data_IF_760870294087
#
_entry.id   IF_760870294087
#
_cell.length_a   1.000
_cell.length_b   1.000
_cell.length_c   1.000
_cell.angle_alpha   90.00
_cell.angle_beta   90.00
_cell.angle_gamma   90.00
#
_symmetry.space_group_name_H-M   'P 1'
#
loop_
_entity.id
_entity.type
_entity.pdbx_description
1 polymer ?
#
# COMPACT_ATOMS: atom_id res chain seq x y z
N UNK A 1 -20.46 11.45 -8.24
CA UNK A 1 -20.07 12.43 -7.43
C UNK A 1 -18.64 12.81 -7.84
N UNK A 2 -18.20 13.21 -8.56
CA UNK A 2 -16.88 13.91 -9.09
C UNK A 2 -16.08 15.11 -10.21
N UNK A 3 -17.79 15.44 -10.71
CA UNK A 3 -17.96 16.44 -11.74
C UNK A 3 -17.67 17.50 -11.25
N UNK A 4 -16.15 18.16 -11.58
CA UNK A 4 -15.69 19.75 -11.42
C UNK A 4 -15.68 20.39 -12.09
N UNK A 5 -16.12 19.85 -12.85
CA UNK A 5 -17.24 21.22 -14.36
C UNK A 5 -18.62 21.54 -14.23
N UNK A 6 -19.16 20.43 -13.48
CA UNK A 6 -20.54 21.11 -13.40
C UNK A 6 -20.66 21.69 -11.82
N UNK A 7 -19.30 21.32 -11.17
CA UNK A 7 -19.82 22.14 -9.67
C UNK A 7 -18.89 23.85 -10.11
N UNK A 8 -18.06 23.85 -11.20
CA UNK A 8 -17.48 25.12 -11.59
C UNK A 8 -18.56 26.04 -12.21
N UNK A 9 -20.10 25.46 -12.74
CA UNK A 9 -20.94 26.15 -13.50
C UNK A 9 -21.56 26.63 -12.40
N UNK A 10 -21.88 25.85 -11.37
CA UNK A 10 -22.85 26.11 -10.11
C UNK A 10 -22.54 27.48 -10.12
N UNK A 11 -20.75 27.68 -9.59
CA UNK A 11 -20.21 28.75 -8.71
C UNK A 11 -19.97 30.10 -9.68
N UNK A 12 -20.41 29.75 -10.78
CA UNK A 12 -20.61 30.85 -12.13
C UNK A 12 -21.92 30.89 -12.33
N UNK A 13 -22.77 30.40 -11.84
CA UNK A 13 -24.10 30.92 -11.90
C UNK A 13 -24.30 31.46 -10.25
N UNK A 14 -24.07 31.39 -8.86
CA UNK A 14 -23.79 31.82 -8.04
C UNK A 14 -23.26 32.85 -8.16
N UNK A 15 -21.97 33.31 -8.64
CA UNK A 15 -21.29 34.37 -9.04
C UNK A 15 -22.47 35.39 -9.94
N UNK A 16 -23.01 35.09 -11.02
CA UNK A 16 -24.08 35.87 -11.93
C UNK A 16 -25.33 35.79 -11.46
N UNK A 17 -25.79 35.48 -10.12
CA UNK A 17 -26.94 35.31 -9.51
C UNK A 17 -26.63 36.36 -8.30
N UNK A 18 -25.17 37.13 -8.28
CA UNK A 18 -25.05 37.61 -6.83
C UNK A 18 -24.95 37.24 -5.82
N UNK A 19 -25.39 35.94 -5.68
CA UNK A 19 -24.95 35.46 -4.61
C UNK A 19 -23.23 35.17 -3.25
N UNK A 20 -23.06 35.71 -2.71
CA UNK A 20 -21.86 35.39 -2.16
C UNK A 20 -21.48 34.01 -1.82
N UNK A 21 -20.71 33.11 -2.36
CA UNK A 21 -19.85 32.29 -1.92
C UNK A 21 -19.54 32.73 -0.32
N UNK A 22 -19.87 31.26 0.78
CA UNK A 22 -19.32 31.21 1.69
C UNK A 22 -18.13 30.05 1.70
N UNK A 23 -17.57 30.14 3.23
CA UNK A 23 -16.28 29.02 2.84
C UNK A 23 -16.14 27.74 3.10
N UNK A 24 -18.17 27.19 2.76
CA UNK A 24 -17.97 25.65 2.55
C UNK A 24 -18.12 25.41 1.06
N UNK A 25 -18.85 26.83 0.59
CA UNK A 25 -18.43 26.54 -0.87
C UNK A 25 -17.17 26.39 -1.56
N UNK A 26 -16.30 27.41 -1.14
CA UNK A 26 -14.63 27.75 -1.56
C UNK A 26 -13.83 26.13 -0.94
N UNK A 27 -14.19 25.68 0.11
CA UNK A 27 -13.37 24.45 0.81
C UNK A 27 -14.39 22.96 -0.47
N UNK A 28 -15.61 22.67 -1.03
CA UNK A 28 -16.03 21.80 -1.38
C UNK A 28 -15.05 22.11 -3.16
N UNK A 29 -15.09 23.48 -3.73
CA UNK A 29 -13.94 23.83 -4.67
C UNK A 29 -13.10 23.05 -5.02
N UNK A 30 -12.13 24.13 -3.50
CA UNK A 30 -10.81 23.40 -3.55
C UNK A 30 -10.77 21.73 -3.39
N UNK A 31 -11.67 21.27 -2.72
CA UNK A 31 -11.59 19.42 -2.56
C UNK A 31 -11.77 19.08 -4.11
N UNK A 32 -12.32 19.78 -4.90
CA UNK A 32 -13.02 19.15 -5.75
C UNK A 32 -11.81 19.53 -6.66
N UNK A 33 -11.12 20.51 -6.82
CA UNK A 33 -9.75 20.52 -7.69
C UNK A 33 -8.44 19.99 -8.00
N UNK A 34 -8.40 19.61 -6.21
CA UNK A 34 -6.98 18.67 -5.99
C UNK A 34 -7.59 17.20 -6.66
N UNK A 35 -9.16 16.48 -6.36
CA UNK A 35 -8.96 15.40 -7.00
C UNK A 35 -9.01 15.18 -8.47
N UNK A 36 -9.02 16.58 -9.21
CA UNK A 36 -8.95 16.41 -10.50
C UNK A 36 -7.67 16.86 -10.55
N UNK A 37 -6.27 16.84 -10.22
CA UNK A 37 -5.13 17.47 -10.22
C UNK A 37 -5.02 18.87 -10.89
N UNK A 38 -5.98 19.63 -10.61
CA UNK A 38 -6.03 21.02 -10.99
C UNK A 38 -5.20 21.83 -10.19
N UNK A 39 -4.17 21.80 -9.89
CA UNK A 39 -3.50 22.71 -8.85
C UNK A 39 -3.34 23.95 -8.96
N UNK A 40 -3.12 24.49 -10.19
CA UNK A 40 -3.04 25.91 -10.32
C UNK A 40 -4.34 26.89 -10.70
N UNK A 41 -5.40 26.32 -10.93
CA UNK A 41 -6.89 26.67 -10.24
C UNK A 41 -6.84 26.28 -9.08
N UNK A 42 -6.52 25.70 -8.02
CA UNK A 42 -6.49 25.45 -6.54
C UNK A 42 -6.64 26.89 -6.01
N UNK A 43 -5.03 27.45 -6.64
CA UNK A 43 -4.18 28.61 -6.04
C UNK A 43 -5.07 30.09 -6.17
N UNK A 44 -5.60 29.70 -7.29
CA UNK A 44 -6.48 30.70 -8.05
C UNK A 44 -7.19 31.22 -6.84
N UNK A 45 -8.14 29.94 -6.78
CA UNK A 45 -9.53 30.09 -6.07
C UNK A 45 -8.71 30.52 -4.42
N UNK A 46 -8.11 29.61 -4.12
CA UNK A 46 -7.39 30.20 -2.72
C UNK A 46 -7.36 31.88 -2.86
N UNK A 47 -6.29 32.76 -3.64
CA UNK A 47 -6.22 33.80 -3.79
C UNK A 47 -7.84 35.01 -3.78
N UNK A 48 -8.67 34.17 -4.14
CA UNK A 48 -9.78 35.00 -4.35
C UNK A 48 -10.45 34.59 -3.14
N UNK A 49 -10.21 33.35 -2.49
CA UNK A 49 -10.98 33.63 -1.33
C UNK A 49 -10.64 34.23 0.04
N UNK A 50 -9.25 34.41 -0.33
CA UNK A 50 -8.58 35.45 0.65
C UNK A 50 -9.37 37.00 0.84
N UNK A 51 -9.77 37.10 -0.35
CA UNK A 51 -9.96 38.18 -0.75
C UNK A 51 -11.66 39.04 -0.27
N UNK A 52 -12.61 37.48 -0.17
CA UNK A 52 -13.71 37.76 -0.40
C UNK A 52 -14.25 37.11 0.87
N UNK A 53 -13.49 36.44 2.03
CA UNK A 53 -14.09 35.70 2.80
C UNK A 53 -13.03 35.10 3.88
N UNK A 54 -13.22 34.93 5.03
CA UNK A 54 -12.31 34.84 5.89
C UNK A 54 -11.86 32.91 6.02
N UNK A 55 -10.53 32.69 5.89
CA UNK A 55 -10.26 31.30 5.43
C UNK A 55 -10.12 30.94 7.08
N UNK A 56 -10.70 29.41 7.02
CA UNK A 56 -10.87 28.72 8.04
C UNK A 56 -9.95 27.89 8.66
N UNK A 57 -10.09 26.95 9.55
CA UNK A 57 -8.74 26.12 9.60
C UNK A 57 -9.29 24.86 8.92
N UNK A 58 -10.46 24.39 8.30
CA UNK A 58 -10.98 23.11 7.56
C UNK A 58 -10.60 23.94 5.87
N UNK A 59 -10.36 25.34 5.39
CA UNK A 59 -10.15 25.87 4.22
C UNK A 59 -8.25 25.48 3.99
N UNK A 60 -7.86 25.92 5.20
CA UNK A 60 -5.94 25.79 5.55
C UNK A 60 -5.74 23.66 5.64
N UNK A 61 -6.64 23.35 5.91
CA UNK A 61 -6.65 21.73 6.50
C UNK A 61 -6.55 20.81 5.31
N UNK A 62 -7.87 21.63 4.14
CA UNK A 62 -7.72 21.15 2.05
C UNK A 62 -6.64 21.03 1.80
N UNK A 63 -6.33 22.26 1.55
CA UNK A 63 -4.97 23.03 0.91
C UNK A 63 -3.92 22.68 1.49
N UNK A 64 -3.51 22.00 2.75
CA UNK A 64 -2.43 21.52 3.36
C UNK A 64 -2.59 19.99 2.83
N UNK A 65 -3.18 19.53 2.80
CA UNK A 65 -3.32 17.71 2.52
C UNK A 65 -3.11 17.74 1.06
N UNK A 66 -3.94 18.68 0.20
CA UNK A 66 -3.96 18.68 -1.45
C UNK A 66 -2.50 18.65 -1.62
N UNK A 67 -1.75 19.46 -0.91
CA UNK A 67 -0.44 19.66 -1.42
C UNK A 67 0.27 18.70 -1.11
N UNK A 68 0.55 18.69 0.02
CA UNK A 68 1.10 16.97 0.68
C UNK A 68 0.73 15.55 -0.94
N UNK A 69 -0.37 15.28 -0.76
CA UNK A 69 -0.82 13.87 -1.54
C UNK A 69 -0.33 14.23 -2.70
N UNK A 70 0.11 15.44 -3.13
CA UNK A 70 0.62 15.81 -4.90
C UNK A 70 2.22 15.93 -5.02
N UNK A 71 2.87 16.31 -3.31
CA UNK A 71 3.94 16.06 -3.44
C UNK A 71 4.89 17.49 -3.28
N UNK A 72 3.80 18.68 -3.35
CA UNK A 72 3.90 19.82 -3.21
C UNK A 72 4.83 20.12 -1.73
N UNK A 73 5.69 19.92 -1.02
CA UNK A 73 5.74 20.22 0.64
C UNK A 73 6.36 21.30 0.62
N UNK A 74 6.67 22.19 -0.10
CA UNK A 74 7.46 23.66 -0.16
C UNK A 74 5.79 24.29 -0.29
N UNK A 75 5.34 24.56 -0.78
CA UNK A 75 3.91 24.72 -0.72
C UNK A 75 3.06 24.58 0.50
N UNK A 76 2.57 23.23 1.08
CA UNK A 76 2.32 23.52 1.96
C UNK A 76 2.79 23.61 3.50
N UNK A 77 4.14 23.91 3.15
CA UNK A 77 4.67 24.49 4.49
C UNK A 77 4.22 26.14 4.87
N UNK A 78 4.43 26.50 3.24
CA UNK A 78 4.19 28.16 3.16
C UNK A 78 2.51 28.05 3.57
N UNK A 79 1.64 27.56 3.31
CA UNK A 79 0.41 27.43 3.74
C UNK A 79 0.01 27.55 5.11
N UNK A 80 1.07 26.62 6.02
CA UNK A 80 1.04 26.41 7.37
C UNK A 80 1.88 27.44 8.07
N UNK A 81 2.57 28.34 7.73
CA UNK A 81 3.14 29.49 7.75
C UNK A 81 2.05 30.73 7.67
N UNK A 82 1.74 30.83 6.46
CA UNK A 82 0.11 31.48 6.81
C UNK A 82 -0.82 31.18 7.76
N UNK A 83 -1.03 30.17 7.80
CA UNK A 83 -2.29 30.05 8.74
C UNK A 83 -1.71 30.64 10.08
N UNK A 84 -0.39 30.21 10.58
CA UNK A 84 -0.41 30.59 11.93
C UNK A 84 -0.15 32.21 11.80
N UNK A 85 -0.05 33.00 11.09
CA UNK A 85 0.63 34.35 10.67
C UNK A 85 -1.21 34.84 10.53
N UNK A 86 -1.73 34.00 10.04
CA UNK A 86 -3.44 34.55 10.17
C UNK A 86 -4.13 34.76 11.41
N UNK A 87 -3.45 33.92 12.19
CA UNK A 87 -3.59 33.69 13.82
C UNK A 87 -5.14 32.59 13.88
N UNK A 88 -5.36 31.79 13.44
CA UNK A 88 -5.44 30.68 12.67
C UNK A 88 -5.44 29.43 13.82
N UNK A 89 -5.88 29.30 15.08
CA UNK A 89 -5.74 28.02 15.80
C UNK A 89 -6.17 26.63 15.13
N UNK A 90 -4.18 25.85 15.11
CA UNK A 90 -4.47 24.55 14.67
C UNK A 90 -5.32 23.15 15.33
N UNK A 91 -6.19 23.19 14.98
CA UNK A 91 -7.02 21.95 15.88
C UNK A 91 -5.85 20.11 15.23
N UNK A 92 -6.08 19.49 16.44
CA UNK A 92 -5.82 17.61 15.94
C UNK A 92 -5.50 17.52 14.92
N UNK A 93 -6.70 17.48 13.67
CA UNK A 93 -6.34 17.25 12.52
C UNK A 93 -5.68 17.91 11.54
N UNK A 94 -5.44 19.42 11.60
CA UNK A 94 -4.26 19.84 11.06
C UNK A 94 -2.82 19.38 11.12
N UNK A 95 -2.24 19.26 13.05
CA UNK A 95 -1.37 18.54 12.64
C UNK A 95 -1.26 17.08 12.34
N UNK A 96 -1.94 16.15 12.46
CA UNK A 96 -2.24 15.13 11.88
C UNK A 96 -2.02 14.91 10.53
N UNK A 97 -2.59 16.01 9.45
CA UNK A 97 -2.19 16.30 7.90
C UNK A 97 -0.53 16.45 8.11
N UNK A 98 -0.16 17.45 8.44
CA UNK A 98 1.36 18.10 8.17
C UNK A 98 2.27 16.91 8.84
N UNK A 99 1.78 16.16 9.55
CA UNK A 99 2.96 14.57 10.18
C UNK A 99 2.53 14.07 9.20
N UNK A 100 1.32 13.66 8.60
CA UNK A 100 1.34 12.48 8.00
C UNK A 100 1.43 12.79 6.48
N UNK A 101 1.29 14.55 5.93
CA UNK A 101 1.98 14.82 4.23
C UNK A 101 3.61 14.45 4.78
N UNK A 102 4.41 15.28 6.01
CA UNK A 102 5.43 15.44 5.55
C UNK A 102 6.03 13.40 5.61
N UNK A 103 5.78 12.84 6.61
CA UNK A 103 5.99 11.39 6.61
C UNK A 103 5.62 10.62 5.18
N UNK A 104 4.90 10.71 4.45
CA UNK A 104 4.64 10.38 3.02
C UNK A 104 5.38 10.80 1.73
N UNK A 105 5.74 12.16 2.26
CA UNK A 105 6.55 12.72 1.25
C UNK A 105 8.59 12.71 1.88
N UNK A 106 8.33 11.66 2.69
CA UNK A 106 9.64 10.83 2.88
C UNK A 106 10.53 11.97 3.71
N UNK A 107 9.98 12.93 4.67
CA UNK A 107 10.50 13.88 5.37
C UNK A 107 10.70 13.90 6.48
N UNK A 108 10.63 12.89 7.41
CA UNK A 108 10.23 12.28 8.30
C UNK A 108 11.07 13.36 9.57
N UNK A 109 12.58 14.00 9.39
CA UNK A 109 12.95 14.62 10.27
C UNK A 109 12.31 15.75 10.47
N UNK A 110 11.60 16.72 9.27
CA UNK A 110 11.16 17.61 9.66
C UNK A 110 9.01 17.50 10.49
N UNK A 111 8.99 16.22 10.22
CA UNK A 111 7.69 15.46 10.61
C UNK A 111 8.36 15.62 12.15
N UNK A 112 8.97 14.89 12.24
CA UNK A 112 9.69 14.71 14.06
C UNK A 112 9.61 16.25 14.74
N UNK A 113 10.26 16.89 13.77
CA UNK A 113 10.47 18.90 14.61
C UNK A 113 9.14 19.16 14.65
N UNK A 114 8.13 18.62 14.13
CA UNK A 114 7.09 19.49 14.18
C UNK A 114 5.98 18.83 15.02
N UNK A 115 6.18 17.70 15.43
CA UNK A 115 5.64 16.63 16.34
C UNK A 115 5.75 17.22 17.77
N UNK A 116 7.28 17.74 18.00
CA UNK A 116 7.66 18.00 19.45
C UNK A 116 7.31 19.48 19.46
N UNK A 117 6.96 20.21 18.71
CA UNK A 117 6.73 21.29 18.43
C UNK A 117 4.96 21.77 19.15
N UNK A 118 4.75 20.58 18.04
CA UNK A 118 3.11 20.23 18.59
C UNK A 118 2.46 20.11 20.41
N UNK A 119 3.73 19.08 20.61
CA UNK A 119 3.66 18.59 21.75
C UNK A 119 3.82 19.92 23.06
N UNK A 120 4.59 20.78 22.91
CA UNK A 120 5.46 21.84 23.39
C UNK A 120 4.15 22.59 23.60
N UNK A 121 3.57 22.87 22.28
CA UNK A 121 2.16 23.79 22.29
C UNK A 121 1.02 23.55 23.07
N UNK A 122 0.88 22.51 23.48
CA UNK A 122 0.07 21.47 24.12
C UNK A 122 -0.98 21.00 23.14
N UNK A 123 -0.63 21.24 21.80
CA UNK A 123 -1.57 20.57 20.85
C UNK A 123 -1.98 19.11 21.20
N UNK A 124 -3.60 18.79 20.64
CA UNK A 124 -3.50 17.66 21.07
C UNK A 124 -3.53 16.45 19.36
N UNK A 125 -2.70 16.25 20.16
CA UNK A 125 -2.51 15.00 18.44
C UNK A 125 -3.22 13.78 18.88
N UNK A 126 -3.49 12.88 17.90
CA UNK A 126 -4.34 11.46 17.78
C UNK A 126 -3.69 11.11 17.92
N UNK A 127 -4.39 9.36 17.83
CA UNK A 127 -3.73 8.26 17.43
C UNK A 127 -3.11 8.14 16.38
N UNK A 128 -4.40 9.22 15.10
CA UNK A 128 -3.43 8.98 13.78
C UNK A 128 -2.68 9.21 13.57
N UNK A 129 -1.67 10.44 13.94
CA UNK A 129 -0.94 11.29 13.62
C UNK A 129 0.38 10.59 14.14
N UNK A 130 0.09 9.86 15.73
CA UNK A 130 1.34 9.08 16.04
C UNK A 130 1.35 7.83 14.83
N UNK A 131 0.33 7.09 14.43
CA UNK A 131 0.56 6.11 13.60
C UNK A 131 1.58 6.57 12.55
N UNK A 132 0.39 7.73 12.00
CA UNK A 132 1.35 8.24 10.29
C UNK A 132 3.06 8.54 10.39
N UNK A 133 3.14 9.22 11.98
CA UNK A 133 4.89 9.26 12.55
C UNK A 133 5.34 7.95 12.30
N UNK A 134 4.73 6.94 13.43
CA UNK A 134 5.96 5.76 13.44
C UNK A 134 6.28 5.01 11.88
N UNK A 135 5.00 4.60 11.16
CA UNK A 135 4.47 4.40 9.71
C UNK A 135 5.80 4.79 9.03
N UNK A 136 5.79 6.72 8.40
CA UNK A 136 6.59 7.18 7.83
C UNK A 136 8.28 7.08 8.05
N UNK A 137 8.40 7.15 9.69
CA UNK A 137 9.69 6.46 10.52
C UNK A 137 10.20 5.41 10.04
N UNK A 138 9.18 4.11 10.23
CA UNK A 138 9.37 2.62 9.63
C UNK A 138 9.94 2.59 8.05
N UNK A 139 8.80 3.13 7.20
CA UNK A 139 9.36 3.17 5.94
C UNK A 139 11.08 4.00 5.47
N UNK A 140 11.18 5.00 6.49
CA UNK A 140 12.73 5.38 6.24
C UNK A 140 13.78 4.53 6.91
N UNK A 141 13.40 3.19 7.50
CA UNK A 141 14.48 2.60 8.51
C UNK A 141 14.44 3.26 9.87
N UNK A 142 14.20 4.34 10.23
CA UNK A 142 14.61 4.74 11.61
C UNK A 142 13.44 4.06 12.68
N UNK A 143 13.66 2.95 12.64
CA UNK A 143 12.68 2.28 13.67
C UNK A 143 13.37 2.71 15.51
N UNK A 144 14.55 3.39 15.99
CA UNK A 144 15.01 3.62 17.33
C UNK A 144 13.72 4.63 17.56
N UNK A 145 13.65 5.79 16.65
CA UNK A 145 13.01 7.10 16.57
C UNK A 145 11.26 6.85 16.44
N UNK A 146 11.20 5.86 15.56
CA UNK A 146 9.65 5.19 15.62
C UNK A 146 9.30 4.60 17.19
N UNK A 147 10.38 3.79 17.83
CA UNK A 147 9.80 3.12 19.03
C UNK A 147 10.22 4.64 19.67
N UNK A 148 10.66 5.45 19.97
CA UNK A 148 10.81 6.66 20.79
C UNK A 148 9.23 7.35 20.50
N UNK A 149 8.68 7.97 19.43
CA UNK A 149 7.18 7.93 19.44
C UNK A 149 6.43 7.32 20.01
N UNK A 150 6.61 5.93 20.42
CA UNK A 150 5.51 5.24 20.70
C UNK A 150 5.66 5.18 21.98
N UNK A 151 6.38 5.52 22.63
CA UNK A 151 7.19 5.74 24.16
C UNK A 151 6.59 7.33 24.23
N UNK A 152 6.57 8.30 23.92
CA UNK A 152 6.88 9.54 23.88
C UNK A 152 5.11 9.73 24.25
N UNK A 153 3.89 8.74 23.03
CA UNK A 153 2.71 9.00 23.04
C UNK A 153 2.17 8.20 24.61
N UNK A 154 2.90 6.99 25.05
CA UNK A 154 2.24 6.75 26.38
C UNK A 154 3.07 7.76 27.41
N UNK A 155 3.94 8.07 27.50
CA UNK A 155 4.25 9.32 28.71
C UNK A 155 3.50 10.44 28.57
N UNK A 156 2.97 11.04 27.22
CA UNK A 156 1.83 11.91 27.25
C UNK A 156 0.56 11.28 27.51
N UNK A 157 0.38 10.30 28.13
CA UNK A 157 -0.97 10.05 28.56
C UNK A 157 -1.72 9.59 27.48
N UNK A 158 -1.68 9.10 26.20
CA UNK A 158 -2.20 8.51 25.50
C UNK A 158 -2.09 7.20 25.62
N UNK A 159 -3.10 6.18 25.22
CA UNK A 159 -3.17 5.03 25.06
C UNK A 159 -3.22 4.49 23.46
N UNK A 160 -1.81 3.61 23.17
CA UNK A 160 -2.13 3.09 21.63
C UNK A 160 -2.52 1.97 21.72
N UNK A 161 -3.69 2.29 20.48
CA UNK A 161 -4.34 1.40 20.03
C UNK A 161 -3.81 0.29 18.98
N UNK A 162 -4.31 -0.77 18.76
CA UNK A 162 -3.94 -1.76 17.89
C UNK A 162 -2.93 -0.91 16.31
N UNK A 163 -3.55 -0.24 16.21
CA UNK A 163 -3.33 0.17 14.53
C UNK A 163 -1.54 0.68 14.67
N UNK A 164 -1.36 1.23 16.06
CA UNK A 164 0.21 2.07 16.41
C UNK A 164 0.99 1.39 16.66
N UNK A 165 0.62 0.01 17.25
CA UNK A 165 1.29 -1.14 17.40
C UNK A 165 1.78 -2.19 16.16
N UNK A 166 0.96 -2.25 15.54
CA UNK A 166 0.69 -3.07 14.07
C UNK A 166 1.73 -2.18 13.30
N UNK A 167 1.89 -0.55 12.73
CA UNK A 167 2.76 -0.28 11.92
C UNK A 167 3.91 -0.37 12.59
N UNK A 168 4.42 -0.19 14.00
CA UNK A 168 5.74 -0.65 14.51
C UNK A 168 6.13 -2.21 14.17
N UNK A 169 5.55 -2.58 14.58
CA UNK A 169 5.23 -4.68 14.50
C UNK A 169 5.75 -4.39 12.60
N UNK A 170 4.95 -4.15 11.57
CA UNK A 170 5.55 -4.32 10.58
C UNK A 170 6.89 -2.99 10.21
N UNK A 171 7.10 -2.22 10.76
CA UNK A 171 8.30 -1.55 10.58
C UNK A 171 9.54 -2.71 10.95
N UNK A 172 9.37 -2.79 12.12
CA UNK A 172 10.28 -4.20 12.66
C UNK A 172 10.63 -5.43 11.74
N UNK A 173 9.41 -5.64 11.53
CA UNK A 173 9.48 -7.10 10.47
C UNK A 173 10.08 -6.67 9.29
N UNK A 174 9.78 -5.48 8.44
CA UNK A 174 10.31 -4.94 7.16
C UNK A 174 12.12 -4.72 7.44
N UNK A 175 12.18 -4.61 8.69
CA UNK A 175 13.80 -4.40 8.68
C UNK A 175 14.43 -5.73 9.32
N UNK A 176 13.81 -6.71 9.01
CA UNK A 176 14.48 -8.16 9.69
C UNK A 176 14.18 -8.26 11.04
N UNK A 177 14.31 -7.54 11.75
CA UNK A 177 14.44 -7.04 13.39
C UNK A 177 12.99 -8.20 14.17
N UNK A 178 13.02 -9.18 14.00
CA UNK A 178 11.82 -9.73 13.93
C UNK A 178 11.77 -9.98 15.25
N UNK A 179 12.70 -10.65 16.44
CA UNK A 179 12.73 -10.07 18.16
C UNK A 179 12.04 -8.80 18.55
N UNK A 180 12.73 -7.43 18.55
CA UNK A 180 11.96 -6.46 18.45
C UNK A 180 9.90 -6.80 18.22
N UNK A 181 9.89 -7.24 17.07
CA UNK A 181 8.54 -7.10 16.91
C UNK A 181 7.95 -8.01 17.48
N UNK A 182 8.32 -9.48 18.17
CA UNK A 182 7.78 -10.26 19.14
C UNK A 182 7.74 -9.94 20.17
N UNK A 183 8.38 -8.92 20.71
CA UNK A 183 8.41 -8.41 21.83
C UNK A 183 7.34 -6.88 21.82
N UNK A 184 6.95 -6.54 20.83
CA UNK A 184 5.88 -5.60 21.17
C UNK A 184 4.26 -6.21 20.79
N UNK A 185 5.13 -7.51 20.52
CA UNK A 185 3.75 -8.36 20.05
C UNK A 185 3.10 -8.42 21.22
N UNK A 186 3.91 -9.45 22.47
CA UNK A 186 4.06 -8.97 24.11
C UNK A 186 3.39 -7.93 24.80
N UNK A 187 4.29 -7.10 24.54
CA UNK A 187 3.85 -5.66 25.00
C UNK A 187 2.87 -5.18 25.06
N UNK A 188 1.94 -5.44 23.51
CA UNK A 188 0.47 -5.26 23.41
C UNK A 188 -0.29 -5.84 24.50
N UNK A 189 -0.40 -7.43 24.65
CA UNK A 189 -1.20 -8.03 25.55
C UNK A 189 -1.07 -7.73 26.75
N UNK A 190 0.02 -7.10 27.14
CA UNK A 190 0.24 -6.96 28.81
C UNK A 190 -0.30 -5.37 28.79
N UNK A 191 -0.74 -4.75 27.96
CA UNK A 191 -1.17 -2.97 28.20
C UNK A 191 -2.45 -3.39 27.93
N UNK A 192 -3.60 -4.40 27.46
CA UNK A 192 -4.83 -4.62 27.39
C UNK A 192 -5.02 -4.12 25.76
N UNK A 193 -4.56 -4.53 25.22
CA UNK A 193 -4.48 -3.84 23.74
C UNK A 193 -4.15 -5.27 23.13
N UNK A 194 -5.16 -6.07 22.88
CA UNK A 194 -5.43 -7.24 21.98
C UNK A 194 -4.85 -7.52 20.75
N UNK A 195 -4.14 -8.33 20.41
CA UNK A 195 -3.66 -8.68 19.12
C UNK A 195 -5.01 -9.02 18.15
N UNK A 196 -5.05 -8.46 16.77
CA UNK A 196 -5.60 -8.59 16.34
C UNK A 196 -5.36 -9.42 15.07
N UNK A 197 -6.24 -9.57 13.84
CA UNK A 197 -5.88 -10.46 13.11
C UNK A 197 -4.80 -10.16 11.99
N UNK A 198 -4.90 -9.03 12.03
CA UNK A 198 -3.96 -7.99 10.98
C UNK A 198 -2.25 -8.13 11.79
N UNK A 199 -2.24 -8.46 13.01
CA UNK A 199 -0.95 -8.33 13.98
C UNK A 199 -0.60 -9.83 13.78
N UNK A 200 -1.13 -10.85 14.14
CA UNK A 200 -0.78 -12.22 13.45
C UNK A 200 -0.42 -12.21 12.18
N UNK A 201 -1.06 -11.74 11.13
CA UNK A 201 -0.93 -11.60 9.78
C UNK A 201 0.34 -11.49 9.55
N UNK A 202 1.01 -10.22 10.07
CA UNK A 202 1.97 -9.25 9.78
C UNK A 202 3.41 -10.31 10.58
N UNK A 203 2.95 -10.54 11.27
CA UNK A 203 4.10 -11.82 12.50
C UNK A 203 4.40 -12.60 11.55
N UNK A 204 3.19 -13.17 11.52
CA UNK A 204 3.37 -14.80 10.37
C UNK A 204 4.13 -14.64 9.00
N UNK A 205 3.94 -13.78 8.26
CA UNK A 205 4.34 -13.27 7.14
C UNK A 205 5.60 -13.18 7.20
N UNK A 206 5.89 -12.39 8.35
CA UNK A 206 7.40 -11.57 8.51
C UNK A 206 8.60 -13.08 8.90
N UNK A 207 7.96 -14.27 9.23
CA UNK A 207 8.65 -15.57 9.91
C UNK A 207 8.96 -16.23 8.86
N UNK A 208 7.68 -16.19 7.83
CA UNK A 208 7.67 -17.34 7.02
C UNK A 208 8.92 -16.88 5.91
N UNK A 209 8.72 -15.43 5.78
CA UNK A 209 10.40 -14.70 4.86
C UNK A 209 11.82 -15.09 5.35
N UNK A 210 11.83 -14.90 6.87
CA UNK A 210 12.55 -15.40 7.23
C UNK A 210 13.36 -16.91 7.64
N UNK A 211 12.33 -17.83 6.80
CA UNK A 211 12.17 -19.05 7.17
C UNK A 211 11.92 -19.92 8.37
N UNK A 212 11.47 -18.88 9.13
CA UNK A 212 11.29 -19.35 10.82
C UNK A 212 9.76 -19.98 10.98
N UNK A 213 9.63 -20.89 9.89
CA UNK A 213 8.26 -21.50 10.31
C UNK A 213 7.41 -22.54 11.52
N UNK A 214 8.43 -22.71 12.38
CA UNK A 214 7.90 -23.21 14.02
C UNK A 214 7.48 -21.89 14.35
N UNK A 215 7.33 -20.90 14.54
CA UNK A 215 7.48 -20.08 15.36
C UNK A 215 6.67 -19.24 14.27
N UNK A 216 5.77 -19.09 13.53
CA UNK A 216 5.06 -18.79 12.08
C UNK A 216 4.03 -19.89 12.77
N UNK A 217 4.01 -20.91 13.16
CA UNK A 217 3.07 -22.01 13.43
C UNK A 217 2.35 -22.06 14.97
N UNK A 218 3.25 -21.70 15.90
CA UNK A 218 2.89 -21.31 17.10
C UNK A 218 1.95 -19.97 16.83
N UNK A 219 2.58 -18.85 16.55
CA UNK A 219 1.55 -17.76 16.24
C UNK A 219 -0.26 -18.23 15.38
N UNK A 220 0.20 -18.82 14.46
CA UNK A 220 -1.03 -19.81 13.51
C UNK A 220 -1.86 -20.57 15.06
N UNK A 221 -1.13 -20.83 15.99
CA UNK A 221 -1.65 -21.32 17.32
C UNK A 221 -2.78 -20.34 17.97
N UNK A 222 -1.88 -19.85 18.65
CA UNK A 222 -2.06 -18.72 19.87
C UNK A 222 -3.40 -17.87 18.87
N UNK A 223 -3.69 -17.81 17.49
CA UNK A 223 -4.59 -17.20 17.13
C UNK A 223 -6.01 -17.75 17.21
N UNK A 224 -5.73 -18.97 16.83
CA UNK A 224 -6.85 -19.74 16.70
C UNK A 224 -7.38 -20.06 18.06
N UNK A 225 -6.31 -20.20 19.11
CA UNK A 225 -7.06 -20.18 20.49
C UNK A 225 -7.23 -19.32 21.17
N UNK A 226 -6.55 -17.76 21.01
CA UNK A 226 -8.04 -16.61 21.10
C UNK A 226 -9.25 -16.54 20.08
N UNK A 227 -10.00 -17.54 19.46
CA UNK A 227 -10.90 -17.42 18.91
C UNK A 227 -11.00 -17.34 17.72
N UNK A 228 -9.85 -16.45 17.19
CA UNK A 228 -9.34 -15.68 15.18
C UNK A 228 -9.69 -17.03 14.32
N UNK A 229 -10.51 -16.52 13.34
CA UNK A 229 -10.42 -17.28 12.32
C UNK A 229 -9.54 -17.02 10.88
N UNK A 230 -8.76 -17.64 10.60
CA UNK A 230 -7.88 -17.53 9.82
C UNK A 230 -8.99 -17.23 8.08
N UNK A 231 -8.40 -15.70 7.61
CA UNK A 231 -9.50 -16.12 6.53
C UNK A 231 -8.88 -15.83 5.17
N UNK A 232 -8.86 -15.28 3.98
CA UNK A 232 -8.13 -15.71 2.26
C UNK A 232 -6.80 -15.07 3.04
N UNK A 233 -6.66 -13.56 3.36
CA UNK A 233 -5.45 -13.26 3.75
C UNK A 233 -4.16 -14.34 4.54
N UNK A 234 -5.11 -14.72 5.83
CA UNK A 234 -3.78 -15.34 6.62
C UNK A 234 -3.95 -16.62 5.64
N UNK A 235 -4.65 -17.34 5.02
CA UNK A 235 -4.58 -18.67 4.36
C UNK A 235 -3.43 -18.51 2.98
N UNK A 236 -3.89 -17.37 2.45
CA UNK A 236 -2.63 -16.46 1.52
C UNK A 236 -1.16 -16.78 2.20
N UNK A 237 -1.03 -16.36 3.39
CA UNK A 237 0.35 -15.70 3.76
C UNK A 237 0.91 -17.23 4.43
N UNK A 238 0.27 -18.29 4.60
CA UNK A 238 0.62 -19.37 5.06
C UNK A 238 0.69 -20.42 4.36
N UNK A 239 -0.10 -20.34 3.39
CA UNK A 239 0.28 -20.85 1.64
C UNK A 239 1.81 -20.63 1.26
N UNK A 240 1.48 -19.36 1.03
CA UNK A 240 3.20 -18.29 0.82
C UNK A 240 4.38 -19.25 1.17
N UNK A 241 4.10 -18.91 2.55
CA UNK A 241 5.62 -19.68 3.16
C UNK A 241 5.49 -21.17 3.76
N UNK A 242 4.30 -22.10 3.42
CA UNK A 242 4.74 -23.51 2.68
C UNK A 242 5.28 -23.17 1.49
N UNK A 243 5.11 -22.67 0.78
CA UNK A 243 5.77 -22.60 -0.94
C UNK A 243 7.17 -22.18 -0.41
N UNK A 244 7.64 -21.50 0.35
CA UNK A 244 9.18 -20.53 0.56
C UNK A 244 9.95 -21.89 1.26
N UNK A 245 8.70 -22.46 2.06
CA UNK A 245 10.07 -23.81 2.57
C UNK A 245 10.13 -25.51 2.30
N UNK A 246 9.74 -25.06 0.76
CA UNK A 246 9.66 -25.99 -0.36
C UNK A 246 8.31 -27.52 0.03
N UNK A 247 7.18 -26.97 0.74
CA UNK A 247 6.33 -28.07 1.09
C UNK A 247 4.94 -27.63 0.05
N UNK A 248 4.97 -27.47 -1.06
CA UNK A 248 4.31 -27.41 -2.06
C UNK A 248 2.80 -28.21 -1.84
N UNK A 249 3.16 -29.29 -1.27
CA UNK A 249 2.23 -30.72 -1.04
C UNK A 249 1.03 -30.09 -0.16
N UNK A 250 1.98 -29.90 0.78
CA UNK A 250 0.97 -29.00 2.34
C UNK A 250 0.22 -27.64 2.11
N UNK A 251 0.69 -27.12 1.15
CA UNK A 251 0.59 -25.60 0.31
C UNK A 251 -1.19 -26.20 -0.63
N UNK A 252 -1.00 -27.28 -1.15
CA UNK A 252 -2.06 -27.57 -2.07
C UNK A 252 -2.85 -28.33 -1.15
N UNK A 253 -2.84 -29.55 -0.29
CA UNK A 253 -3.71 -29.55 0.86
C UNK A 253 -4.41 -28.31 1.52
N UNK A 254 -4.09 -27.17 1.90
CA UNK A 254 -3.79 -26.60 2.22
C UNK A 254 -5.39 -25.43 2.00
N UNK A 255 -5.11 -25.45 0.50
CA UNK A 255 -6.14 -24.86 -0.85
C UNK A 255 -6.89 -25.52 -0.88
N UNK A 256 -7.33 -26.77 -0.81
CA UNK A 256 -8.21 -27.85 -1.06
C UNK A 256 -9.04 -28.10 0.37
N UNK A 257 -8.77 -27.72 1.34
CA UNK A 257 -9.46 -27.42 2.72
C UNK A 257 -9.90 -25.89 2.69
N UNK A 258 -9.28 -25.55 2.21
CA UNK A 258 -9.74 -24.08 2.38
C UNK A 258 -11.11 -23.77 1.24
N UNK A 259 -11.22 -24.07 -0.14
CA UNK A 259 -12.52 -24.29 -0.78
C UNK A 259 -13.52 -24.82 -0.26
N UNK A 260 -13.13 -26.25 0.53
CA UNK A 260 -14.01 -27.54 0.93
C UNK A 260 -14.81 -26.77 1.83
N UNK A 261 -14.68 -25.50 2.49
CA UNK A 261 -15.04 -25.03 3.97
C UNK A 261 -15.43 -24.07 3.17
N UNK A 262 -15.71 -23.51 1.63
CA UNK A 262 -16.98 -22.22 1.78
C UNK A 262 -15.27 -21.27 1.05
N UNK A 263 -14.45 -21.16 1.32
CA UNK A 263 -13.29 -20.06 1.44
C UNK A 263 -13.22 -19.80 -0.47
N UNK A 264 -13.41 -17.94 -0.50
CA UNK A 264 -13.86 -18.26 -2.22
C UNK A 264 -12.42 -17.39 -2.55
N UNK A 265 -11.30 -18.08 -2.94
CA UNK A 265 -9.59 -17.37 -2.94
C UNK A 265 -9.92 -16.47 -4.04
N UNK A 266 -9.10 -15.12 -4.37
CA UNK A 266 -9.12 -14.12 -4.65
C UNK A 266 -7.68 -14.16 -5.65
N UNK A 267 -7.61 -13.21 -6.63
CA UNK A 267 -6.46 -13.18 -7.61
C UNK A 267 -5.23 -13.48 -6.80
N UNK A 268 -4.92 -12.79 -5.41
CA UNK A 268 -3.75 -12.67 -4.72
C UNK A 268 -3.20 -14.31 -3.97
N UNK A 269 -3.98 -15.16 -3.86
CA UNK A 269 -4.35 -16.33 -3.50
C UNK A 269 -3.81 -17.73 -4.75
N UNK A 270 -4.65 -17.11 -5.95
CA UNK A 270 -4.36 -18.13 -6.72
C UNK A 270 -2.60 -17.99 -6.90
N UNK A 271 -2.33 -16.80 -7.02
CA UNK A 271 -1.24 -15.92 -7.95
C UNK A 271 0.18 -16.56 -6.35
N UNK A 272 -0.21 -16.72 -5.41
CA UNK A 272 0.86 -17.33 -4.84
C UNK A 272 0.99 -18.50 -5.09
N UNK A 273 0.10 -19.63 -4.83
CA UNK A 273 0.49 -20.63 -5.37
C UNK A 273 0.86 -21.16 -7.16
N UNK A 274 -0.01 -20.61 -7.18
CA UNK A 274 0.85 -20.34 -9.17
C UNK A 274 2.52 -20.21 -8.89
N UNK A 275 2.84 -19.39 -8.26
CA UNK A 275 4.29 -19.18 -8.71
C UNK A 275 5.21 -19.78 -7.05
N UNK A 276 4.28 -20.52 -6.61
CA UNK A 276 5.06 -21.75 -5.09
C UNK A 276 5.39 -23.17 -6.37
N UNK A 277 4.55 -23.44 -6.82
CA UNK A 277 4.06 -24.57 -7.89
C UNK A 277 5.40 -23.97 -9.34
N UNK A 278 5.28 -23.18 -10.05
CA UNK A 278 5.79 -23.00 -10.89
C UNK A 278 8.05 -22.68 -10.35
N UNK A 279 8.05 -22.00 -9.19
CA UNK A 279 9.11 -22.21 -8.60
C UNK A 279 9.85 -23.50 -8.14
N UNK A 280 8.93 -24.65 -8.01
CA UNK A 280 8.91 -26.15 -7.69
C UNK A 280 8.65 -26.63 -8.80
N UNK A 281 9.17 -26.68 -10.05
CA UNK A 281 8.46 -27.36 -11.37
C UNK A 281 7.57 -27.90 -11.83
N UNK A 282 6.48 -27.21 -10.87
CA UNK A 282 5.15 -28.23 -11.57
C UNK A 282 3.95 -27.39 -11.97
N UNK A 283 4.84 -26.83 -12.97
CA UNK A 283 4.05 -26.26 -13.85
C UNK A 283 2.84 -26.45 -14.49
N UNK A 284 2.77 -27.83 -15.04
CA UNK A 284 1.18 -28.74 -15.45
C UNK A 284 0.51 -27.95 -14.02
N UNK A 285 0.78 -28.45 -13.08
CA UNK A 285 -0.68 -28.04 -11.74
C UNK A 285 -0.38 -26.49 -11.34
N UNK A 286 0.57 -25.80 -12.10
CA UNK A 286 -0.07 -24.40 -11.89
C UNK A 286 -0.78 -23.57 -13.18
N UNK A 287 -0.27 -24.52 -13.83
CA UNK A 287 -1.87 -24.06 -15.26
C UNK A 287 -2.82 -24.39 -14.69
N UNK A 288 -2.95 -25.83 -14.42
CA UNK A 288 -4.57 -26.25 -13.75
C UNK A 288 -5.09 -25.44 -12.99
N UNK A 289 -4.48 -24.78 -11.65
CA UNK A 289 -4.67 -23.42 -11.23
C UNK A 289 -5.05 -22.34 -11.73
N UNK A 290 -4.29 -21.95 -12.85
CA UNK A 290 -4.63 -20.55 -13.43
C UNK A 290 -6.20 -20.75 -14.50
N UNK A 291 -6.71 -22.02 -15.03
CA UNK A 291 -7.17 -22.38 -15.92
C UNK A 291 -8.90 -22.38 -14.59
N UNK A 292 -8.66 -23.02 -13.28
CA UNK A 292 -9.99 -22.76 -12.58
C UNK A 292 -10.02 -20.94 -11.96
N UNK A 293 -9.23 -20.38 -11.97
CA UNK A 293 -9.45 -19.09 -11.75
C UNK A 293 -10.81 -18.43 -12.56
N UNK A 294 -11.09 -18.57 -13.39
CA UNK A 294 -12.24 -18.12 -14.36
C UNK A 294 -13.38 -18.91 -13.54
N UNK A 295 -13.32 -20.64 -13.15
CA UNK A 295 -14.41 -21.00 -12.44
C UNK A 295 -14.97 -20.05 -11.20
N UNK A 296 -13.94 -18.97 -10.54
CA UNK A 296 -14.10 -18.89 -9.34
C UNK A 296 -14.21 -17.47 -9.47
N UNK A 297 -14.86 -16.82 -10.83
CA UNK A 297 -15.06 -15.71 -11.11
C UNK A 297 -13.83 -14.28 -10.51
N UNK A 298 -12.51 -15.19 -10.60
CA UNK A 298 -11.36 -14.19 -10.58
C UNK A 298 -10.93 -14.32 -12.08
N UNK A 299 -10.89 -12.97 -12.83
CA UNK A 299 -9.87 -13.22 -14.00
C UNK A 299 -8.36 -12.74 -13.42
N UNK A 300 -7.67 -13.56 -14.58
CA UNK A 300 -6.14 -13.46 -14.45
C UNK A 300 -5.67 -12.07 -14.67
N UNK A 301 -5.02 -11.59 -13.61
CA UNK A 301 -4.36 -10.34 -13.94
C UNK A 301 -2.72 -10.40 -14.93
N UNK A 302 -2.22 -9.34 -14.98
CA UNK A 302 -0.99 -9.33 -15.53
C UNK A 302 0.64 -9.90 -14.76
N UNK A 303 0.31 -9.94 -13.42
CA UNK A 303 1.40 -10.96 -12.73
C UNK A 303 1.16 -12.59 -12.79
N UNK A 304 -0.36 -12.62 -12.88
CA UNK A 304 -0.76 -13.99 -13.07
C UNK A 304 -0.26 -14.44 -14.21
N UNK A 305 -0.27 -13.74 -15.61
CA UNK A 305 0.50 -14.02 -16.78
C UNK A 305 1.69 -14.25 -16.80
N UNK A 306 2.12 -13.26 -16.54
CA UNK A 306 3.49 -13.50 -16.26
C UNK A 306 4.32 -14.32 -15.56
N UNK A 307 4.17 -14.78 -14.05
CA UNK A 307 4.07 -15.54 -13.14
C UNK A 307 4.33 -17.34 -13.88
N UNK A 308 3.72 -17.56 -14.76
CA UNK A 308 3.03 -18.55 -15.30
C UNK A 308 4.30 -19.00 -16.38
N UNK A 309 4.34 -17.98 -17.57
CA UNK A 309 5.25 -17.72 -18.04
C UNK A 309 6.72 -17.89 -17.87
N UNK A 310 6.99 -17.07 -16.72
CA UNK A 310 8.59 -17.20 -16.02
C UNK A 310 8.75 -18.85 -15.66
N UNK A 311 7.60 -19.55 -15.27
CA UNK A 311 7.58 -20.93 -14.90
C UNK A 311 7.77 -21.83 -16.17
N UNK A 312 7.19 -21.69 -17.19
CA UNK A 312 7.09 -22.53 -18.30
C UNK A 312 8.72 -22.14 -18.94
N UNK A 313 9.31 -20.92 -18.95
CA UNK A 313 10.21 -20.77 -19.48
C UNK A 313 11.31 -21.59 -18.53
N UNK A 314 11.56 -21.25 -16.95
CA UNK A 314 12.25 -22.35 -16.41
C UNK A 314 12.64 -23.64 -16.68
N UNK A 315 11.37 -24.30 -17.02
CA UNK A 315 11.38 -25.51 -17.69
C UNK A 315 11.44 -26.47 -18.74
N UNK A 316 11.69 -25.08 -19.87
CA UNK A 316 12.25 -24.64 -21.44
C UNK A 316 10.99 -25.57 -22.03
N UNK A 317 9.59 -24.88 -21.85
CA UNK A 317 8.29 -25.31 -21.92
C UNK A 317 7.94 -23.75 -23.03
N UNK A 318 8.50 -23.69 -24.09
CA UNK A 318 8.54 -22.55 -24.63
C UNK A 318 7.16 -22.38 -25.74
N UNK A 319 6.25 -23.62 -25.62
CA UNK A 319 5.54 -23.92 -26.30
C UNK A 319 3.95 -23.28 -25.34
N UNK A 320 3.78 -23.88 -23.82
CA UNK A 320 3.23 -23.24 -22.73
C UNK A 320 3.49 -21.67 -22.63
N UNK A 321 4.66 -20.98 -22.55
CA UNK A 321 5.08 -20.10 -22.46
C UNK A 321 4.24 -18.83 -23.22
N UNK A 322 4.44 -19.46 -24.96
CA UNK A 322 3.99 -18.79 -26.12
C UNK A 322 2.58 -18.38 -26.20
N UNK A 323 1.87 -19.84 -25.54
CA UNK A 323 0.19 -19.85 -25.26
C UNK A 323 0.23 -18.55 -24.19
N UNK A 324 0.68 -18.48 -23.40
CA UNK A 324 0.36 -17.23 -22.13
C UNK A 324 0.50 -16.05 -22.67
N UNK A 325 1.46 -15.81 -23.35
CA UNK A 325 1.87 -14.39 -23.90
C UNK A 325 0.59 -14.19 -25.05
N UNK A 326 0.06 -15.02 -25.92
CA UNK A 326 -1.04 -14.73 -26.69
C UNK A 326 -2.39 -14.69 -25.64
N UNK A 327 -2.52 -15.60 -24.27
CA UNK A 327 -3.77 -14.63 -23.89
C UNK A 327 -3.87 -13.33 -22.88
N UNK A 328 -2.50 -12.85 -22.93
CA UNK A 328 -2.24 -11.83 -22.76
C UNK A 328 -2.76 -10.64 -23.44
N UNK A 329 -2.46 -10.87 -24.57
CA UNK A 329 -2.96 -9.62 -25.61
C UNK A 329 -4.80 -9.93 -25.85
N UNK A 330 -5.32 -11.56 -26.23
CA UNK A 330 -6.47 -11.72 -26.48
C UNK A 330 -7.20 -11.16 -24.77
N UNK A 331 -6.77 -11.21 -23.90
CA UNK A 331 -7.94 -10.63 -23.16
C UNK A 331 -7.52 -9.31 -22.63
N UNK A 332 -7.28 -8.32 -23.65
CA UNK A 332 -6.75 -7.17 -23.53
C UNK A 332 -6.18 -6.67 -22.60
N UNK A 333 -5.39 -7.26 -22.32
CA UNK A 333 -3.82 -6.76 -21.18
C UNK A 333 -2.96 -6.11 -22.03
N UNK A 334 -2.18 -5.60 -22.03
CA UNK A 334 -0.80 -4.89 -22.34
C UNK A 334 0.31 -5.03 -21.81
N UNK A 335 1.39 -6.03 -22.41
CA UNK A 335 2.41 -6.35 -21.50
C UNK A 335 3.22 -4.93 -21.30
N UNK A 336 4.13 -5.40 -20.09
CA UNK A 336 4.96 -4.51 -19.60
C UNK A 336 6.40 -4.47 -19.35
N UNK A 337 7.02 -4.04 -19.14
CA UNK A 337 8.58 -4.25 -19.13
C UNK A 337 8.78 -5.81 -18.22
N UNK A 338 8.31 -5.64 -16.91
CA UNK A 338 8.31 -7.11 -16.86
C UNK A 338 7.92 -8.42 -17.74
N UNK A 339 6.72 -8.18 -18.09
CA UNK A 339 6.34 -9.25 -19.15
C UNK A 339 7.82 -9.62 -20.68
N UNK A 340 8.15 -8.09 -20.97
CA UNK A 340 8.82 -8.67 -22.09
C UNK A 340 10.60 -9.16 -21.29
N UNK A 341 10.44 -8.56 -20.53
CA UNK A 341 11.70 -9.18 -19.85
C UNK A 341 11.71 -10.47 -19.04
N UNK A 342 10.88 -10.97 -18.91
CA UNK A 342 10.52 -12.40 -18.61
C UNK A 342 10.59 -13.13 -20.16
N UNK A 343 10.12 -12.78 -21.21
CA UNK A 343 10.28 -13.11 -22.25
C UNK A 343 11.74 -13.00 -22.80
N UNK A 344 12.57 -12.04 -23.11
CA UNK A 344 13.72 -12.01 -23.38
C UNK A 344 14.85 -13.00 -22.75
N UNK A 345 14.48 -12.85 -21.38
CA UNK A 345 15.32 -13.85 -20.21
C UNK A 345 15.00 -15.51 -20.81
N UNK A 346 14.18 -15.25 -20.88
CA UNK A 346 13.40 -17.33 -20.93
C UNK A 346 13.98 -17.44 -22.48
N UNK A 347 13.76 -16.87 -23.71
CA UNK A 347 13.80 -17.41 -24.78
C UNK A 347 15.47 -16.94 -24.99
N UNK A 348 15.95 -16.19 -24.35
CA UNK A 348 17.67 -15.94 -24.26
C UNK A 348 18.43 -17.61 -23.33
N UNK A 349 17.33 -17.88 -22.62
CA UNK A 349 18.01 -19.10 -22.03
C UNK A 349 17.48 -20.78 -22.65
N UNK A 350 16.94 -20.24 -23.21
CA UNK A 350 16.43 -21.77 -23.97
C UNK A 350 17.33 -21.67 -25.78
N UNK A 351 18.12 -20.64 -25.70
CA UNK A 351 19.07 -20.70 -27.10
C UNK A 351 18.12 -20.70 -27.77
N UNK A 352 17.15 -19.34 -28.12
CA UNK A 352 16.07 -19.02 -29.15
C UNK A 352 16.51 -16.99 -29.05
N UNK A 353 17.82 -17.34 -29.60
CA UNK A 353 18.21 -15.96 -29.39
C UNK A 353 16.95 -14.68 -30.80
N UNK A 354 17.58 -15.50 -32.00
CA UNK A 354 16.85 -15.28 -32.84
C UNK A 354 14.91 -14.11 -32.96
N UNK A 355 14.46 -14.87 -31.64
CA UNK A 355 13.29 -15.10 -30.93
C UNK A 355 13.14 -13.86 -30.38
N UNK A 356 14.30 -14.08 -29.34
CA UNK A 356 14.47 -12.95 -28.48
C UNK A 356 14.55 -11.32 -29.02
N UNK A 357 15.45 -11.46 -30.15
CA UNK A 357 15.99 -10.39 -30.92
C UNK A 357 14.53 -9.39 -31.26
N UNK A 358 13.74 -10.36 -32.26
CA UNK A 358 12.24 -9.91 -31.96
C UNK A 358 11.30 -9.76 -31.30
N UNK A 359 11.35 -10.11 -29.91
CA UNK A 359 10.81 -9.48 -29.44
C UNK A 359 11.01 -8.36 -28.60
N UNK A 360 12.97 -7.93 -28.20
CA UNK A 360 13.20 -6.78 -28.19
C UNK A 360 12.45 -5.77 -29.30
N UNK A 361 12.74 -5.98 -30.83
CA UNK A 361 11.91 -4.93 -31.51
C UNK A 361 10.55 -4.64 -31.14
N UNK A 362 9.37 -5.21 -30.66
CA UNK A 362 8.38 -5.84 -30.60
C UNK A 362 8.30 -4.48 -29.47
N UNK A 363 9.01 -4.81 -27.69
CA UNK A 363 8.81 -4.09 -26.91
C UNK A 363 9.36 -2.60 -27.43
N UNK A 364 10.06 -2.28 -27.92
CA UNK A 364 10.71 -0.59 -28.54
C UNK A 364 9.51 0.11 -29.12
N UNK A 365 8.91 -0.77 -30.25
CA UNK A 365 8.22 -0.56 -30.99
C UNK A 365 6.76 -0.01 -29.76
N UNK A 366 6.60 -0.82 -29.26
CA UNK A 366 5.60 0.00 -27.98
C UNK A 366 6.10 0.91 -27.57
N UNK A 367 7.10 1.63 -27.11
CA UNK A 367 7.59 2.24 -26.24
C UNK A 367 7.75 1.54 -24.98
N UNK A 368 8.14 0.45 -24.49
CA UNK A 368 7.91 -0.17 -23.91
C UNK A 368 10.19 -0.68 -23.62
N UNK A 369 10.59 0.13 -23.04
CA UNK A 369 12.39 0.21 -23.08
C UNK A 369 12.27 -0.84 -21.93
N UNK A 370 12.76 -2.27 -22.34
CA UNK A 370 13.14 -3.52 -20.93
C UNK A 370 14.06 -3.12 -20.54
N UNK A 371 14.36 -3.10 -19.83
CA UNK A 371 15.47 -2.54 -18.20
C UNK A 371 16.30 -3.89 -18.51
N UNK A 372 17.74 -3.57 -18.75
CA UNK A 372 18.91 -4.41 -18.79
C UNK A 372 18.59 -5.53 -17.74
N UNK A 373 18.31 -6.60 -17.82
CA UNK A 373 18.39 -7.64 -16.76
C UNK A 373 19.89 -8.81 -17.59
N UNK A 374 20.65 -9.10 -16.92
CA UNK A 374 21.69 -10.05 -16.63
C UNK A 374 21.10 -11.71 -16.74
#
# INVERSE_FOLDING_TARGET
AGDIDGAEGVYKEMAESKITPDSVVYNAMLSGYFKAVRISDCFKLWELMGKEVTRNVASFNIMMKGLFDHGDIGEATSIWELMQESGVVADSTTHGILVHGLCENECSNKSLHFLKTAEEKGGVLDGFAYSAMINGLCKEGKMDEAASVLNGMVKGGHTPNAHVYNALINGFVGASKFEDAIRLYHEMGNKHCPPTVVTYNTLINGLCKAERFGEAHDLVRAMLEKGWKPGVITISILMKGLCLGHKEELALNMWNQAISKGLKPDVQMHNILIHGLCAAGKTQLALSLYLDMNHFNCAPNLVTHNTLMEGFYKDGDLRNAAVIWARILRNGLRPDVISYNITLKGLSSCNRVSSAILFLHNALANKIVPTVIT
#
